data_IF_000888487745
#
_entry.id   IF_000888487745
#
_cell.length_a   1.000
_cell.length_b   1.000
_cell.length_c   1.000
_cell.angle_alpha   90.00
_cell.angle_beta   90.00
_cell.angle_gamma   90.00
#
_symmetry.space_group_name_H-M   'P 1'
#
loop_
_entity.id
_entity.type
_entity.pdbx_description
1 polymer ?
#
# COMPACT_ATOMS: atom_id res chain seq x y z
N UNK A 1 -11.74 -9.42 -15.50
CA UNK A 1 -10.92 -8.26 -15.76
C UNK A 1 -9.29 -8.50 -15.10
N UNK A 2 -8.76 -8.52 -15.85
CA UNK A 2 -7.10 -8.82 -15.37
C UNK A 2 -6.44 -7.75 -14.43
N UNK A 3 -7.04 -6.94 -14.05
CA UNK A 3 -6.79 -6.44 -12.90
C UNK A 3 -7.13 -6.55 -11.44
N UNK A 4 -8.21 -7.28 -11.91
CA UNK A 4 -8.55 -7.62 -10.29
C UNK A 4 -7.67 -8.29 -9.02
N UNK A 5 -7.02 -9.65 -10.09
CA UNK A 5 -5.92 -9.83 -9.21
C UNK A 5 -5.19 -8.52 -9.10
N UNK A 6 -4.76 -7.83 -9.34
CA UNK A 6 -3.84 -7.32 -9.16
C UNK A 6 -4.13 -6.21 -8.11
N UNK A 7 -5.00 -5.57 -8.50
CA UNK A 7 -5.95 -4.82 -6.68
C UNK A 7 -5.93 -5.55 -5.55
N UNK A 8 -6.26 -6.67 -5.56
CA UNK A 8 -5.96 -7.70 -4.53
C UNK A 8 -5.25 -7.57 -3.83
N UNK A 9 -4.06 -7.92 -4.40
CA UNK A 9 -2.56 -7.94 -3.78
C UNK A 9 -2.07 -6.83 -3.24
N UNK A 10 -2.61 -5.71 -3.99
CA UNK A 10 -2.09 -3.67 -3.50
C UNK A 10 -2.84 -3.87 -2.33
N UNK A 11 -4.43 -4.57 -2.14
CA UNK A 11 -5.16 -4.65 -0.74
C UNK A 11 -4.43 -5.32 0.51
N UNK A 12 -3.78 -6.54 -0.21
CA UNK A 12 -3.14 -7.50 1.11
C UNK A 12 -2.18 -6.53 1.58
N UNK A 13 -1.47 -6.41 0.75
CA UNK A 13 -0.20 -5.39 1.39
C UNK A 13 -0.41 -4.47 2.08
N UNK A 14 -1.42 -3.54 1.71
CA UNK A 14 -2.01 -2.26 2.14
C UNK A 14 -2.28 -2.27 3.44
N UNK A 15 -3.01 -3.55 3.50
CA UNK A 15 -3.64 -4.61 5.07
C UNK A 15 -2.54 -4.68 6.02
N UNK A 16 -1.50 -5.64 5.19
CA UNK A 16 -0.25 -5.55 6.16
C UNK A 16 0.62 -5.09 6.83
N UNK A 17 0.49 -3.85 5.93
CA UNK A 17 1.33 -2.48 6.44
C UNK A 17 0.29 -2.19 7.58
N UNK A 18 -0.78 -1.44 7.38
CA UNK A 18 -1.58 -0.77 8.23
C UNK A 18 -1.60 -1.76 9.60
N UNK A 19 -1.77 -2.99 9.41
CA UNK A 19 -1.95 -3.98 11.12
C UNK A 19 -0.44 -3.96 11.65
N UNK A 20 0.73 -4.13 10.94
CA UNK A 20 2.01 -4.22 10.94
C UNK A 20 2.44 -3.16 12.11
N UNK A 21 2.16 -1.72 11.81
CA UNK A 21 2.27 -0.18 11.95
C UNK A 21 1.34 0.20 13.22
N UNK A 22 -0.19 -0.84 13.38
CA UNK A 22 -0.99 -0.33 13.59
C UNK A 22 -1.46 1.23 13.37
N UNK A 23 -2.40 1.49 12.22
CA UNK A 23 -2.98 2.38 11.51
C UNK A 23 -4.21 2.02 11.83
N UNK A 24 -5.35 3.03 11.72
CA UNK A 24 -6.65 2.43 12.29
C UNK A 24 -7.13 2.95 10.62
N UNK A 25 -6.66 3.58 9.95
CA UNK A 25 -7.26 4.35 8.80
C UNK A 25 -6.06 4.36 7.89
N UNK A 26 -6.10 4.01 6.62
CA UNK A 26 -5.32 4.34 5.66
C UNK A 26 -6.16 5.02 4.09
N UNK A 27 -5.64 6.47 3.72
CA UNK A 27 -6.61 6.95 3.00
C UNK A 27 -5.90 7.27 1.65
N UNK A 28 -6.53 7.07 0.74
CA UNK A 28 -6.26 7.16 -0.97
C UNK A 28 -5.39 8.87 -1.20
N UNK A 29 -4.39 9.12 -1.37
CA UNK A 29 -3.84 10.42 -1.63
C UNK A 29 -4.67 10.96 -3.05
N UNK A 30 -4.91 10.11 -4.07
CA UNK A 30 -5.49 10.25 -5.23
C UNK A 30 -7.09 10.71 -5.08
N UNK A 31 -7.39 10.51 -3.95
CA UNK A 31 -9.32 10.96 -3.98
C UNK A 31 -9.39 12.27 -3.49
N UNK A 32 -8.32 13.16 -3.84
CA UNK A 32 -8.68 14.34 -3.17
C UNK A 32 -9.38 15.12 -1.79
N UNK A 33 -8.72 14.93 -0.74
CA UNK A 33 -9.45 15.17 0.80
C UNK A 33 -7.94 15.36 1.53
N UNK A 34 -7.07 15.06 1.67
CA UNK A 34 -5.63 15.18 1.91
C UNK A 34 -5.08 16.74 1.42
N UNK A 35 -5.21 17.78 2.10
CA UNK A 35 -4.65 19.34 2.08
C UNK A 35 -3.31 19.18 2.02
N UNK A 36 -2.98 18.41 3.55
CA UNK A 36 -1.94 18.57 4.21
C UNK A 36 -1.07 16.77 5.03
N UNK A 37 -0.04 16.48 4.77
CA UNK A 37 0.23 15.25 5.73
C UNK A 37 1.81 15.40 5.67
N UNK A 38 2.32 14.92 6.90
CA UNK A 38 3.84 14.77 6.98
C UNK A 38 4.20 13.47 6.27
N UNK A 39 5.35 13.02 5.57
CA UNK A 39 5.99 12.54 4.70
C UNK A 39 6.31 11.07 5.43
N UNK A 40 6.01 11.08 6.98
CA UNK A 40 6.24 9.80 7.86
C UNK A 40 4.85 9.39 7.77
N UNK A 41 3.94 9.74 7.41
CA UNK A 41 2.27 9.30 7.16
C UNK A 41 2.44 8.68 5.92
N UNK A 42 2.77 8.54 4.67
CA UNK A 42 2.82 8.20 3.43
C UNK A 42 3.42 6.95 3.64
N UNK A 43 2.31 6.00 3.40
CA UNK A 43 3.09 4.21 3.31
C UNK A 43 3.05 3.68 2.18
N UNK A 44 3.19 4.69 0.91
CA UNK A 44 3.37 4.19 -0.19
C UNK A 44 4.25 3.53 -1.07
N UNK A 45 5.93 3.96 -0.14
CA UNK A 45 7.11 2.74 0.00
C UNK A 45 6.83 1.31 0.68
N UNK A 46 6.29 1.42 1.78
CA UNK A 46 6.60 0.69 2.59
C UNK A 46 4.89 -0.43 1.85
N UNK A 47 3.90 0.19 1.23
CA UNK A 47 3.10 -0.78 0.60
C UNK A 47 3.86 -1.67 -0.70
N UNK A 48 4.70 -0.92 -1.37
CA UNK A 48 5.63 -0.94 -2.46
C UNK A 48 6.34 -2.11 -2.47
N UNK A 49 6.77 -1.86 -1.25
CA UNK A 49 7.97 -2.71 -0.86
C UNK A 49 7.27 -4.35 -0.11
N UNK A 50 6.40 -4.58 0.42
CA UNK A 50 5.18 -5.14 0.94
C UNK A 50 4.92 -6.30 -0.22
N UNK A 51 4.50 -5.30 -1.57
CA UNK A 51 3.81 -5.95 -1.84
C UNK A 51 4.83 -6.51 -3.12
N UNK A 52 5.85 -6.01 -3.16
CA UNK A 52 7.13 -6.88 -3.93
C UNK A 52 7.43 -7.88 -3.62
N UNK A 53 7.66 -8.11 -1.91
CA UNK A 53 7.69 -9.56 -1.70
C UNK A 53 6.70 -10.37 -1.60
N UNK A 54 5.82 -10.01 -1.74
CA UNK A 54 4.48 -10.86 -2.10
C UNK A 54 4.32 -11.57 -3.88
N UNK A 55 4.80 -10.42 -4.23
CA UNK A 55 5.22 -11.29 -5.65
C UNK A 55 6.59 -11.87 -6.34
N UNK A 56 7.37 -12.04 -5.46
CA UNK A 56 8.56 -12.81 -5.96
C UNK A 56 9.82 -11.53 -6.29
N UNK A 57 10.23 -11.40 -5.70
CA UNK A 57 11.94 -10.84 -6.68
C UNK A 57 12.09 -11.03 -8.11
N UNK A 58 11.09 -9.59 -8.99
CA UNK A 58 11.99 -9.90 -10.26
C UNK A 58 13.23 -9.83 -10.02
N UNK A 59 14.12 -10.82 -10.08
CA UNK A 59 15.60 -10.87 -10.02
C UNK A 59 15.64 -10.47 -11.44
N UNK A 60 15.86 -9.36 -11.98
CA UNK A 60 16.94 -9.17 -13.48
C UNK A 60 18.70 -8.75 -12.67
#
# INVERSE_FOLDING_TARGET
KLLKPVLKKINEAIEKVGSERSYDLILDAQTGGIVYALESHNLTADVLEELSKSTGSVTE
#
